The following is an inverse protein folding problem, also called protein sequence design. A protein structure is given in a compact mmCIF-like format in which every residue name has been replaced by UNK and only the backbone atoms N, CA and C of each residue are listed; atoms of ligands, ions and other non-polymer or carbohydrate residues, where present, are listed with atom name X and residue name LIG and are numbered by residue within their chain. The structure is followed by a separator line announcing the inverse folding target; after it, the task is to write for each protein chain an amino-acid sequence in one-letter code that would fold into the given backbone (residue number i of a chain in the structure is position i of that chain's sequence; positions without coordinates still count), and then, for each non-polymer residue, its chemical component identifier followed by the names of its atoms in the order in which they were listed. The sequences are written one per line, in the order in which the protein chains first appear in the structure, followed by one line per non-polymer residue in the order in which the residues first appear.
data_IF_213439890681
#
_entry.id   IF_213439890681
#
_cell.length_a   1.000
_cell.length_b   1.000
_cell.length_c   1.000
_cell.angle_alpha   90.00
_cell.angle_beta   90.00
_cell.angle_gamma   90.00
#
_symmetry.space_group_name_H-M   'P 1'
#
loop_
_entity.id
_entity.type
_entity.pdbx_description
1 polymer ?
#
# COMPACT_ATOMS: atom_id res chain seq x y z
N UNK A 1 7.04 -4.62 -14.77
CA UNK A 1 6.00 -3.36 -14.42
C UNK A 1 5.51 -3.67 -12.90
N UNK A 2 5.49 -2.67 -12.06
CA UNK A 2 6.14 -3.32 -10.85
C UNK A 2 5.88 -1.82 -9.61
N UNK A 3 5.32 -1.72 -8.74
CA UNK A 3 4.89 -0.58 -7.25
C UNK A 3 5.34 -1.16 -6.21
N UNK A 4 6.66 -0.02 -6.01
CA UNK A 4 7.39 -0.23 -4.50
C UNK A 4 6.97 0.34 -3.21
N UNK A 5 6.46 0.05 -2.13
CA UNK A 5 5.72 0.77 -1.10
C UNK A 5 7.09 0.86 -0.22
N UNK A 6 7.34 1.61 0.85
CA UNK A 6 8.60 1.76 1.82
C UNK A 6 8.41 1.35 3.02
N UNK A 7 9.49 0.47 3.03
CA UNK A 7 9.28 -0.57 4.48
C UNK A 7 8.84 0.46 5.58
N UNK A 8 9.72 2.06 5.48
CA UNK A 8 9.32 2.90 6.73
C UNK A 8 7.78 3.08 6.79
N UNK A 9 7.52 3.11 5.50
CA UNK A 9 5.85 3.81 5.96
C UNK A 9 4.96 2.86 5.84
N UNK A 10 4.97 1.23 5.15
CA UNK A 10 4.12 0.25 5.56
C UNK A 10 4.27 -0.30 6.64
N UNK A 11 5.21 -0.46 7.27
CA UNK A 11 5.08 -0.81 8.89
C UNK A 11 4.12 -0.01 10.25
N UNK A 12 4.31 1.06 10.08
CA UNK A 12 2.92 1.70 10.54
C UNK A 12 1.55 1.33 10.59
N UNK A 13 1.36 1.36 9.02
CA UNK A 13 -0.29 0.66 8.85
C UNK A 13 -0.19 -0.66 9.45
N UNK A 14 0.83 -1.85 9.18
CA UNK A 14 1.10 -3.06 9.46
C UNK A 14 0.26 -3.20 10.73
N UNK A 15 1.26 -2.54 11.90
CA UNK A 15 0.85 -2.39 13.37
C UNK A 15 -0.22 -1.78 13.71
N UNK A 16 -0.88 -1.04 13.33
CA UNK A 16 -2.14 -0.80 13.34
C UNK A 16 -3.11 -1.69 13.36
N UNK A 17 -3.35 -2.11 12.22
CA UNK A 17 -3.90 -3.76 11.60
C UNK A 17 -4.13 -4.33 12.77
N UNK A 18 -2.46 -4.65 12.73
CA UNK A 18 -2.71 -5.94 13.78
C UNK A 18 -3.46 -5.19 15.41
N UNK A 19 -3.03 -4.17 15.77
CA UNK A 19 -3.27 -3.57 16.96
C UNK A 19 -4.68 -3.53 17.02
N UNK A 20 -5.59 -3.69 15.88
CA UNK A 20 -7.00 -2.84 16.08
C UNK A 20 -7.26 -4.20 15.39
N UNK A 21 -7.00 -5.62 15.39
CA UNK A 21 -7.08 -6.76 15.06
C UNK A 21 -7.84 -6.70 13.63
N UNK A 22 -7.84 -5.96 12.76
CA UNK A 22 -8.27 -5.89 11.29
C UNK A 22 -7.76 -6.02 10.29
N UNK A 23 -8.06 -6.29 8.80
CA UNK A 23 -7.36 -6.42 7.51
C UNK A 23 -6.34 -4.80 7.35
N UNK A 24 -5.68 -5.36 6.22
CA UNK A 24 -4.97 -4.35 5.38
C UNK A 24 -5.23 -4.03 3.82
N UNK A 25 -6.05 -2.96 3.74
CA UNK A 25 -6.21 -2.86 2.32
C UNK A 25 -5.01 -1.80 1.74
N UNK A 26 -5.22 -2.56 0.48
CA UNK A 26 -4.75 -2.03 -0.85
C UNK A 26 -5.34 -1.23 -1.72
N UNK A 27 -5.45 -0.03 -1.70
CA UNK A 27 -6.74 0.83 -2.47
C UNK A 27 -6.10 1.62 -3.45
N UNK A 28 -6.62 1.28 -4.88
CA UNK A 28 -6.28 2.13 -5.72
C UNK A 28 -7.22 3.26 -6.18
N UNK A 29 -7.21 4.25 -5.98
CA UNK A 29 -8.15 5.35 -6.23
C UNK A 29 -7.48 7.02 -6.17
N UNK A 30 -7.65 7.73 -5.43
CA UNK A 30 -6.46 8.76 -5.92
C UNK A 30 -5.22 8.48 -4.91
N UNK A 31 -4.63 7.92 -5.74
CA UNK A 31 -3.38 7.59 -6.13
C UNK A 31 -3.23 5.89 -5.30
N UNK A 32 -1.84 4.92 -4.86
CA UNK A 32 -1.94 3.65 -4.48
C UNK A 32 -1.28 3.47 -3.23
N UNK A 33 -1.89 3.23 -2.30
CA UNK A 33 -1.70 2.67 -0.89
C UNK A 33 -2.33 2.09 -0.06
N UNK A 34 -1.85 1.39 1.09
CA UNK A 34 -1.94 0.64 1.98
C UNK A 34 -2.56 1.35 3.34
N UNK A 35 -3.49 1.12 3.72
CA UNK A 35 -4.45 1.56 5.13
C UNK A 35 -4.69 -0.14 6.10
N UNK A 36 -4.95 0.83 7.20
CA UNK A 36 -5.61 -0.50 8.01
C UNK A 36 -7.07 0.03 7.79
N UNK A 37 -7.93 -0.87 7.80
CA UNK A 37 -9.82 -0.90 7.42
C UNK A 37 -9.92 -0.49 8.73
N UNK A 38 -9.53 -0.56 9.68
CA UNK A 38 -9.96 -0.02 11.22
C UNK A 38 -9.40 1.21 11.58
N UNK A 39 -8.35 1.92 10.69
CA UNK A 39 -7.37 3.02 10.93
C UNK A 39 -8.09 4.38 12.34
N UNK A 40 -6.70 4.74 12.83
CA UNK A 40 -7.08 6.21 12.82
C UNK A 40 -7.50 6.95 11.95
N UNK A 41 -8.44 8.21 12.26
CA UNK A 41 -8.62 8.92 11.84
C UNK A 41 -8.46 10.75 12.32
N UNK A 42 -8.04 11.50 11.15
CA UNK A 42 -8.04 12.67 11.99
C UNK A 42 -9.23 13.33 11.85
N UNK A 43 -9.03 14.59 12.75
CA UNK A 43 -10.25 15.96 12.56
C UNK A 43 -10.08 15.86 11.37
N UNK A 44 -11.59 15.62 10.67
CA UNK A 44 -11.97 15.60 9.21
C UNK A 44 -12.45 14.13 8.62
N UNK A 45 -11.82 13.29 9.39
CA UNK A 45 -12.70 11.83 8.55
C UNK A 45 -11.14 11.04 8.12
N UNK A 46 -9.97 11.43 7.05
CA UNK A 46 -8.86 10.84 6.53
C UNK A 46 -8.20 10.38 7.29
N UNK A 47 -7.68 8.76 7.01
CA UNK A 47 -7.22 7.89 7.56
C UNK A 47 -5.75 8.50 7.96
N UNK A 48 -5.45 8.31 9.41
CA UNK A 48 -3.95 8.98 9.71
C UNK A 48 -2.78 8.08 9.38
N UNK A 49 -2.77 7.08 8.98
CA UNK A 49 -1.59 6.32 8.49
C UNK A 49 -2.08 5.93 6.98
N UNK A 50 -1.33 6.05 5.88
CA UNK A 50 -1.28 5.93 4.63
C UNK A 50 0.31 5.41 3.83
N UNK A 51 0.08 4.21 3.43
CA UNK A 51 1.86 3.76 2.61
C UNK A 51 1.24 4.20 1.13
N UNK A 52 1.94 4.79 0.72
CA UNK A 52 1.27 5.08 -1.41
C UNK A 52 2.83 4.21 -1.28
N UNK A 53 2.05 3.79 -2.40
CA UNK A 53 3.85 3.48 -3.59
C UNK A 53 4.63 4.74 -3.99
N UNK A 54 5.69 4.29 -4.00
CA UNK A 54 6.86 5.15 -4.53
C UNK A 54 6.38 5.78 -5.99
N UNK A 55 5.68 7.35 -6.20
CA UNK A 55 5.26 7.57 -7.19
C UNK A 55 4.05 7.55 -7.59
N UNK A 56 2.98 7.25 -6.37
CA UNK A 56 1.50 7.20 -6.56
C UNK A 56 0.93 8.01 -5.46
N UNK A 57 2.02 8.84 -5.06
CA UNK A 57 1.42 9.82 -3.88
C UNK A 57 1.02 11.09 -4.61
N UNK A 58 -0.72 11.51 -4.24
CA UNK A 58 -0.83 12.40 -4.92
C UNK A 58 -0.94 13.93 -4.27
N UNK A 59 -0.63 13.91 -2.88
CA UNK A 59 -0.50 15.07 -1.94
C UNK A 59 1.58 15.23 -2.72
N UNK A 60 2.18 14.24 -3.48
CA UNK A 60 3.62 15.00 -3.26
C UNK A 60 4.17 14.73 -5.12
N UNK A 61 3.61 13.86 -5.61
CA UNK A 61 3.60 13.37 -7.22
C UNK A 61 2.86 14.68 -8.24
N UNK A 62 3.51 14.67 -9.39
CA UNK A 62 2.71 15.74 -10.00
C UNK A 62 1.35 14.60 -10.81
N UNK A 63 -0.13 15.05 -11.08
CA UNK A 63 -1.29 14.29 -11.34
C UNK A 63 -1.26 13.30 -12.37
N UNK A 64 -0.35 13.72 -13.43
CA UNK A 64 -0.24 13.01 -14.94
C UNK A 64 0.58 12.02 -14.42
N UNK A 65 1.49 11.99 -13.64
CA UNK A 65 2.90 11.04 -13.35
C UNK A 65 1.66 9.62 -12.55
N UNK A 66 1.59 10.18 -11.32
CA UNK A 66 1.21 9.36 -10.58
C UNK A 66 -0.11 8.51 -11.24
N UNK A 67 -1.12 9.17 -11.68
CA UNK A 67 -1.80 8.85 -12.44
C UNK A 67 -1.79 7.35 -13.57
N UNK A 68 -0.68 8.21 -14.22
CA UNK A 68 -0.06 7.39 -15.39
C UNK A 68 0.51 6.04 -15.20
N UNK A 69 1.39 6.21 -13.85
CA UNK A 69 1.98 5.15 -13.74
C UNK A 69 0.99 4.27 -12.56
N UNK A 70 -0.26 4.40 -11.76
CA UNK A 70 -0.86 3.98 -11.57
C UNK A 70 -1.70 3.22 -12.82
N UNK A 71 -1.98 3.99 -13.06
CA UNK A 71 -3.13 3.07 -14.96
C UNK A 71 -2.13 2.22 -16.04
N UNK A 72 -0.87 2.38 -15.78
CA UNK A 72 0.01 1.82 -16.49
C UNK A 72 0.17 0.08 -15.43
N UNK A 73 0.21 -0.03 -13.91
CA UNK A 73 0.52 -0.78 -13.76
C UNK A 73 -0.64 -1.95 -13.05
N UNK A 74 -1.73 -1.28 -12.66
CA UNK A 74 -2.97 -1.71 -11.95
C UNK A 74 -4.52 -1.52 -13.24
N UNK A 75 -4.10 -0.71 -14.30
CA UNK A 75 -5.63 -0.71 -15.32
C UNK A 75 -6.39 0.51 -14.60
N UNK A 76 -7.06 0.77 -15.23
CA UNK A 76 -8.32 1.96 -14.93
C UNK A 76 -9.11 2.02 -14.12
N UNK A 77 -9.31 0.83 -13.27
CA UNK A 77 -10.71 1.20 -12.78
C UNK A 77 -10.25 0.82 -10.92
N UNK A 78 -10.58 1.66 -10.33
CA UNK A 78 -10.39 1.85 -9.09
C UNK A 78 -10.97 0.60 -8.59
N UNK A 79 -10.11 0.14 -6.89
CA UNK A 79 -10.29 -0.92 -6.42
C UNK A 79 -9.30 -0.93 -4.84
N UNK A 80 -10.16 -2.32 -4.21
CA UNK A 80 -9.38 -2.33 -2.61
C UNK A 80 -9.81 -3.36 -2.30
N UNK A 81 -8.48 -4.23 -2.14
CA UNK A 81 -8.13 -5.76 -2.05
C UNK A 81 -7.80 -5.80 -0.81
N UNK A 82 -8.18 -6.47 -0.29
CA UNK A 82 -8.05 -7.04 1.28
C UNK A 82 -6.59 -8.26 1.92
N UNK A 83 -5.98 -8.11 3.20
CA UNK A 83 -5.33 -8.49 3.04
C UNK A 83 -5.31 -8.89 4.81
N UNK A 84 -4.89 -10.51 5.13
CA UNK A 84 -4.20 -10.49 6.66
C UNK A 84 -2.87 -10.12 6.76
N UNK A 85 -2.96 -8.94 7.51
CA UNK A 85 -1.42 -8.66 8.48
C UNK A 85 -0.68 -9.27 8.67
N UNK A 86 -0.68 -10.51 9.36
CA UNK A 86 -0.40 -11.99 9.73
C UNK A 86 0.29 -12.84 8.73
N UNK A 87 -0.06 -12.70 7.27
CA UNK A 87 -0.05 -13.11 6.33
C UNK A 87 1.79 -13.38 6.06
N UNK A 88 2.63 -13.75 5.62
CA UNK A 88 3.81 -14.65 5.65
C UNK A 88 4.86 -13.13 5.19
N UNK A 89 4.14 -12.38 3.51
CA UNK A 89 4.61 -11.37 3.43
C UNK A 89 4.97 -10.32 4.12
N UNK A 90 3.64 -9.66 4.94
CA UNK A 90 3.29 -8.76 6.07
C UNK A 90 4.38 -9.11 6.95
N UNK A 91 4.19 -10.42 7.71
CA UNK A 91 5.24 -10.83 8.58
C UNK A 91 6.66 -10.53 9.03
N UNK A 92 7.11 -10.96 7.51
CA UNK A 92 8.44 -10.66 7.22
C UNK A 92 9.21 -9.31 7.02
N UNK A 93 7.97 -8.51 6.65
CA UNK A 93 8.31 -6.89 6.57
C UNK A 93 8.06 -6.12 8.16
N UNK A 94 7.45 -6.46 8.92
CA UNK A 94 7.26 -6.20 9.79
C UNK A 94 8.69 -6.39 11.34
N UNK A 95 9.50 -7.59 10.55
CA UNK A 95 11.05 -7.94 11.32
C UNK A 95 11.98 -7.50 10.07
N UNK A 96 12.03 -6.45 8.83
CA UNK A 96 13.19 -6.07 8.19
C UNK A 96 12.83 -4.67 8.16
N UNK A 97 14.09 -4.39 7.56
CA UNK A 97 13.82 -2.74 6.60
C UNK A 97 13.72 -2.57 5.77
N UNK A 98 13.33 -3.75 4.64
CA UNK A 98 12.89 -4.40 3.18
C UNK A 98 11.57 -3.12 3.13
N UNK A 99 11.51 -3.11 1.75
CA UNK A 99 10.60 -2.80 1.17
C UNK A 99 9.95 -3.58 0.71
N UNK A 100 8.46 -3.34 0.24
CA UNK A 100 6.88 -4.09 -0.82
C UNK A 100 7.04 -3.93 -2.43
N UNK A 101 7.29 -5.05 -2.93
CA UNK A 101 7.13 -5.00 -4.41
C UNK A 101 5.53 -5.43 -4.43
N UNK A 102 5.11 -4.54 -5.26
CA UNK A 102 3.56 -5.05 -5.78
C UNK A 102 3.77 -5.13 -7.20
N UNK A 103 3.67 -6.81 -7.65
CA UNK A 103 3.23 -6.41 -9.35
C UNK A 103 1.98 -7.09 -9.66
N UNK A 104 1.26 -6.82 -10.61
CA UNK A 104 -0.16 -6.92 -11.31
C UNK A 104 0.09 -7.99 -12.51
N UNK A 105 -0.76 -8.95 -12.85
CA UNK A 105 -1.53 -9.76 -14.42
C UNK A 105 -2.74 -9.39 -14.27
N UNK A 106 -3.14 -9.47 -15.72
CA UNK A 106 -4.56 -9.47 -15.48
C UNK A 106 -5.61 -10.21 -14.40
N UNK A 107 -4.93 -11.21 -14.09
CA UNK A 107 -6.24 -12.06 -13.11
C UNK A 107 -5.42 -11.98 -11.74
N UNK A 108 -4.11 -11.28 -11.23
CA UNK A 108 -4.00 -11.85 -10.00
C UNK A 108 -2.07 -10.80 -9.50
N UNK A 109 -2.23 -10.00 -8.79
CA UNK A 109 -2.04 -9.43 -7.10
C UNK A 109 -0.38 -10.45 -6.65
N UNK A 110 1.04 -9.96 -6.83
CA UNK A 110 1.90 -10.62 -6.65
C UNK A 110 2.68 -9.47 -5.44
N UNK A 111 3.22 -9.91 -4.43
CA UNK A 111 3.41 -9.08 -3.21
C UNK A 111 4.97 -10.35 -2.98
N UNK A 112 6.15 -9.13 -2.90
CA UNK A 112 7.43 -9.72 -2.69
C UNK A 112 7.55 -8.74 -1.61
N UNK A 113 8.64 -9.34 -0.84
CA UNK A 113 9.98 -8.23 0.46
C UNK A 113 11.21 -8.16 -0.76
N UNK A 114 11.93 -6.92 -0.99
CA UNK A 114 13.09 -6.49 -1.50
C UNK A 114 13.79 -5.92 -0.48
N UNK A 115 15.45 -6.07 -0.61
CA UNK A 115 16.09 -5.00 -0.08
C UNK A 115 15.60 -3.22 -0.16
N UNK A 116 15.76 -2.69 0.90
CA UNK A 116 15.51 -1.32 0.53
C UNK A 116 15.89 -0.48 -0.28
N UNK A 117 15.18 0.21 -1.25
CA UNK A 117 16.02 1.30 -1.86
C UNK A 117 17.16 2.39 -1.80
#
# INVERSE_FOLDING_TARGET
MSLRFKGSDLRPVLTEAIANQCRVILVKDQGVYFLAEHGERRPGGRVKLLAYAVGCNPDTDPFDNWWELARDELGGDDFAEYFDPKDGVFNRMLHSADDLILSATATHLSLEVVPSA
#
